data_IF_132950305338
#
_entry.id   IF_132950305338
#
_cell.length_a   1.000
_cell.length_b   1.000
_cell.length_c   1.000
_cell.angle_alpha   90.00
_cell.angle_beta   90.00
_cell.angle_gamma   90.00
#
_symmetry.space_group_name_H-M   'P 1'
#
loop_
_entity.id
_entity.type
_entity.pdbx_description
1 polymer ?
#
# COMPACT_ATOMS: atom_id res chain seq x y z
N UNK A 1 7.71 -21.76 8.60
CA UNK A 1 8.68 -21.33 8.18
C UNK A 1 8.26 -21.01 6.39
N UNK A 2 8.48 -21.77 5.79
CA UNK A 2 8.53 -21.86 4.04
C UNK A 2 7.47 -20.29 4.03
N UNK A 3 6.41 -20.83 4.37
CA UNK A 3 5.15 -19.90 4.38
C UNK A 3 5.27 -18.38 4.79
N UNK A 4 6.15 -17.99 5.78
CA UNK A 4 6.67 -16.77 6.66
C UNK A 4 7.78 -15.95 5.02
N UNK A 5 8.36 -17.48 4.74
CA UNK A 5 9.60 -16.76 4.05
C UNK A 5 9.58 -16.22 2.43
N UNK A 6 7.94 -16.92 1.88
CA UNK A 6 7.66 -16.54 0.86
C UNK A 6 7.05 -15.09 1.04
N UNK A 7 6.23 -15.19 1.40
CA UNK A 7 5.81 -13.91 1.80
C UNK A 7 6.16 -12.56 2.08
N UNK A 8 7.30 -12.90 2.95
CA UNK A 8 8.63 -11.45 2.74
C UNK A 8 9.29 -11.70 1.73
N UNK A 9 9.21 -12.54 0.79
CA UNK A 9 10.27 -12.45 -0.55
C UNK A 9 9.33 -11.82 -1.54
N UNK A 10 8.17 -11.95 -1.71
CA UNK A 10 7.30 -11.62 -1.93
C UNK A 10 6.83 -10.07 -2.12
N UNK A 11 7.07 -9.41 -0.74
CA UNK A 11 6.97 -8.18 -0.33
C UNK A 11 8.30 -7.14 -0.56
N UNK A 12 9.07 -7.75 -0.24
CA UNK A 12 10.72 -7.29 -0.82
C UNK A 12 10.66 -7.02 -2.49
N UNK A 13 10.21 -8.12 -3.31
CA UNK A 13 9.70 -8.12 -5.24
C UNK A 13 8.77 -6.97 -5.38
N UNK A 14 7.81 -6.63 -4.65
CA UNK A 14 6.96 -5.88 -4.67
C UNK A 14 7.17 -4.64 -4.37
N UNK A 15 7.92 -4.34 -3.88
CA UNK A 15 8.83 -3.23 -3.23
C UNK A 15 10.06 -2.72 -4.41
N UNK A 16 10.86 -3.50 -4.36
CA UNK A 16 11.65 -3.60 -6.33
C UNK A 16 11.08 -3.27 -6.96
N UNK A 17 9.28 -3.30 -7.31
CA UNK A 17 8.90 -3.53 -8.87
C UNK A 17 9.25 -2.60 -9.38
N UNK A 18 9.28 -1.15 -8.83
CA UNK A 18 9.26 0.04 -9.91
C UNK A 18 11.14 0.11 -10.77
N UNK A 19 12.02 -0.37 -9.69
CA UNK A 19 13.62 -0.63 -10.20
C UNK A 19 13.57 -1.68 -11.30
N UNK A 20 12.84 -2.94 -11.02
CA UNK A 20 12.27 -4.06 -11.79
C UNK A 20 11.93 -3.52 -13.48
N UNK A 21 10.90 -2.66 -13.16
CA UNK A 21 10.32 -2.09 -14.73
C UNK A 21 11.21 -1.28 -15.04
N UNK A 22 12.00 -0.19 -14.35
CA UNK A 22 12.94 0.46 -15.40
C UNK A 22 13.97 -0.42 -15.78
N UNK A 23 14.47 -1.28 -15.20
CA UNK A 23 15.53 -1.91 -15.34
C UNK A 23 15.28 -2.82 -16.68
N UNK A 24 14.10 -3.65 -16.76
CA UNK A 24 13.22 -4.26 -18.13
C UNK A 24 13.34 -3.21 -19.18
N UNK A 25 12.84 -2.41 -18.91
CA UNK A 25 12.66 -1.57 -20.24
C UNK A 25 13.79 -1.03 -20.50
N UNK A 26 14.58 -0.64 -19.79
CA UNK A 26 16.23 -0.24 -20.49
C UNK A 26 17.10 -1.02 -21.41
N UNK A 27 16.46 -2.55 -20.46
CA UNK A 27 17.21 -3.19 -21.72
C UNK A 27 16.66 -4.22 -22.78
N UNK A 28 15.07 -3.27 -23.13
CA UNK A 28 14.47 -3.87 -23.79
C UNK A 28 13.72 -5.42 -23.84
N UNK A 29 13.59 -6.13 -22.71
CA UNK A 29 13.76 -7.28 -22.50
C UNK A 29 12.24 -7.77 -21.56
N UNK A 30 10.69 -6.81 -22.67
CA UNK A 30 9.64 -6.26 -22.40
C UNK A 30 8.89 -7.98 -21.91
N UNK A 31 9.65 -9.41 -22.59
CA UNK A 31 9.11 -10.77 -22.73
C UNK A 31 9.33 -10.97 -21.46
N UNK A 32 10.86 -11.20 -20.98
CA UNK A 32 10.94 -11.48 -19.57
C UNK A 32 10.48 -11.26 -18.44
N UNK A 33 10.75 -9.14 -18.58
CA UNK A 33 9.87 -8.67 -17.59
C UNK A 33 8.47 -9.16 -17.31
N UNK A 34 7.75 -8.96 -18.28
CA UNK A 34 6.25 -9.28 -18.69
C UNK A 34 5.84 -10.55 -18.02
N UNK A 35 6.64 -11.46 -18.30
CA UNK A 35 6.45 -13.26 -17.92
C UNK A 35 7.23 -13.72 -16.49
N UNK A 36 7.69 -12.43 -15.97
CA UNK A 36 8.29 -12.75 -14.39
C UNK A 36 7.12 -11.99 -13.60
N UNK A 37 6.69 -10.98 -14.15
CA UNK A 37 5.66 -9.68 -13.46
C UNK A 37 4.59 -10.64 -13.50
N UNK A 38 3.71 -11.77 -14.89
CA UNK A 38 2.43 -12.63 -14.94
C UNK A 38 3.06 -13.27 -13.66
N UNK A 39 3.96 -14.59 -13.94
CA UNK A 39 4.22 -15.33 -12.95
C UNK A 39 4.36 -14.92 -11.01
N UNK A 40 4.53 -13.42 -10.86
CA UNK A 40 5.23 -13.10 -9.65
C UNK A 40 3.53 -13.09 -8.94
N UNK A 41 2.36 -11.98 -9.85
CA UNK A 41 0.93 -11.28 -10.01
C UNK A 41 0.15 -13.13 -9.81
N UNK A 42 0.73 -13.87 -10.90
CA UNK A 42 -0.26 -15.00 -10.51
C UNK A 42 -0.18 -15.87 -9.01
N UNK A 43 0.92 -15.77 -8.71
CA UNK A 43 1.25 -16.53 -7.80
C UNK A 43 0.93 -16.34 -6.38
N UNK A 44 0.90 -15.01 -6.64
CA UNK A 44 0.12 -13.81 -5.21
C UNK A 44 -1.57 -14.30 -5.64
N UNK A 45 -2.49 -14.71 -7.00
CA UNK A 45 -3.48 -14.82 -6.79
C UNK A 45 -3.74 -16.29 -5.92
N UNK A 46 -3.00 -16.95 -5.95
CA UNK A 46 -3.01 -18.86 -5.52
C UNK A 46 -3.59 -18.67 -3.80
N UNK A 47 -4.83 -19.56 -3.68
CA UNK A 47 -5.42 -19.30 -2.46
C UNK A 47 -4.51 -19.79 -1.28
N UNK A 48 -4.11 -18.47 -0.48
CA UNK A 48 -3.15 -19.18 0.94
C UNK A 48 -4.22 -18.83 1.88
N UNK A 49 -4.41 -20.31 2.51
CA UNK A 49 -5.46 -20.21 3.41
C UNK A 49 -4.75 -19.60 4.69
N UNK A 50 -6.02 -18.41 5.28
CA UNK A 50 -5.90 -17.50 6.40
C UNK A 50 -6.73 -16.93 6.44
N UNK A 51 -7.30 -16.56 7.83
CA UNK A 51 -8.15 -15.43 8.17
C UNK A 51 -7.95 -14.36 8.25
N UNK A 52 -7.93 -13.69 7.15
CA UNK A 52 -6.78 -12.43 6.55
C UNK A 52 -7.81 -11.46 5.98
N UNK A 53 -9.57 -12.11 5.61
CA UNK A 53 -10.49 -11.53 5.50
C UNK A 53 -10.26 -10.12 4.51
N UNK A 54 -10.44 -8.62 4.69
CA UNK A 54 -10.44 -7.68 3.58
C UNK A 54 -8.65 -7.47 3.47
N UNK A 55 -7.52 -8.24 4.19
CA UNK A 55 -6.68 -8.16 3.89
C UNK A 55 -6.46 -8.60 2.56
N UNK A 56 -6.76 -10.19 2.59
CA UNK A 56 -6.08 -10.95 1.41
C UNK A 56 -6.85 -10.55 0.16
N UNK A 57 -8.54 -9.57 0.22
CA UNK A 57 -9.02 -9.33 -1.20
C UNK A 57 -8.06 -7.98 -1.39
N UNK A 58 -7.97 -7.23 -0.55
CA UNK A 58 -6.93 -6.35 -0.89
C UNK A 58 -5.77 -6.55 -1.79
N UNK A 59 -4.59 -7.86 -1.51
CA UNK A 59 -3.72 -8.38 -1.78
C UNK A 59 -4.09 -8.36 -3.28
N UNK A 60 -5.46 -9.65 -3.17
CA UNK A 60 -5.86 -10.23 -4.36
C UNK A 60 -6.05 -9.25 -5.51
N UNK A 61 -6.37 -8.15 -5.44
CA UNK A 61 -7.19 -7.02 -5.95
C UNK A 61 -5.83 -6.92 -6.54
N UNK A 62 -4.97 -5.83 -5.91
CA UNK A 62 -3.64 -5.33 -6.15
C UNK A 62 -3.03 -6.28 -7.05
N UNK A 63 -2.99 -7.68 -6.76
CA UNK A 63 -2.13 -8.81 -7.80
C UNK A 63 -2.94 -9.15 -9.19
N UNK A 64 -4.41 -8.83 -9.13
CA UNK A 64 -4.88 -8.81 -9.88
C UNK A 64 -4.74 -7.57 -11.01
N UNK A 65 -4.64 -6.48 -10.65
CA UNK A 65 -4.19 -5.43 -11.23
C UNK A 65 -3.25 -5.47 -12.06
N UNK A 66 -1.86 -5.52 -11.10
CA UNK A 66 -0.71 -6.14 -11.58
C UNK A 66 -0.62 -6.98 -12.88
N UNK A 67 -1.44 -8.40 -12.80
CA UNK A 67 -1.29 -8.94 -13.60
C UNK A 67 -2.51 -8.61 -15.08
N UNK A 68 -3.50 -7.99 -14.83
CA UNK A 68 -3.83 -7.02 -15.96
C UNK A 68 -3.20 -6.63 -16.92
N UNK A 69 -2.22 -5.43 -15.98
CA UNK A 69 -1.33 -4.83 -16.71
C UNK A 69 0.07 -5.56 -17.22
N UNK A 70 0.38 -6.20 -16.42
CA UNK A 70 1.92 -7.44 -17.49
C UNK A 70 1.05 -7.69 -18.61
N UNK A 71 -0.15 -8.26 -18.95
CA UNK A 71 -0.99 -9.32 -19.91
C UNK A 71 -1.03 -7.58 -20.58
N UNK A 72 -1.43 -6.74 -20.65
CA UNK A 72 -1.76 -5.58 -21.46
C UNK A 72 -0.52 -5.47 -22.14
N UNK A 73 0.55 -5.02 -21.60
CA UNK A 73 1.85 -4.47 -21.98
C UNK A 73 2.79 -5.80 -23.06
N UNK A 74 1.97 -6.96 -22.22
CA UNK A 74 2.74 -8.15 -23.45
C UNK A 74 2.33 -8.05 -24.62
N UNK A 75 0.49 -7.63 -24.95
CA UNK A 75 -0.48 -8.45 -25.81
C UNK A 75 -0.33 -7.05 -27.05
N UNK A 76 -0.24 -5.47 -26.35
CA UNK A 76 0.34 -4.43 -26.97
C UNK A 76 1.74 -4.31 -27.42
N UNK A 77 2.26 -4.87 -26.69
CA UNK A 77 4.31 -5.11 -26.85
C UNK A 77 4.71 -3.20 -26.21
N UNK A 78 3.74 -2.73 -25.08
CA UNK A 78 3.99 -1.63 -24.94
C UNK A 78 4.19 -1.42 -23.42
N UNK A 79 5.38 -1.66 -23.07
CA UNK A 79 5.92 -1.60 -21.94
C UNK A 79 5.31 -0.34 -20.44
N UNK A 80 4.75 0.69 -21.21
CA UNK A 80 4.17 1.89 -20.65
C UNK A 80 2.47 1.37 -19.86
N UNK A 81 2.49 0.66 -19.63
CA UNK A 81 0.98 -0.15 -19.20
C UNK A 81 1.62 -0.16 -17.82
N UNK A 82 2.86 -0.83 -17.66
CA UNK A 82 3.60 -1.00 -16.64
C UNK A 82 3.66 -0.23 -15.44
N UNK A 83 3.65 1.19 -15.78
CA UNK A 83 3.77 1.94 -15.38
C UNK A 83 2.94 3.07 -14.47
N UNK A 84 1.49 2.70 -14.95
CA UNK A 84 0.15 2.85 -14.17
C UNK A 84 0.52 1.80 -12.91
N UNK A 85 0.59 0.76 -12.34
CA UNK A 85 0.65 -0.20 -11.70
C UNK A 85 0.80 0.98 -9.66
N UNK A 86 2.00 1.66 -9.92
CA UNK A 86 1.56 2.31 -8.75
C UNK A 86 0.30 3.54 -8.38
N UNK A 87 -0.13 3.78 -9.27
CA UNK A 87 -0.86 4.61 -9.16
C UNK A 87 -2.12 4.18 -9.12
N UNK A 88 -2.59 2.81 -9.96
CA UNK A 88 -3.48 1.82 -9.45
C UNK A 88 -3.60 1.49 -8.03
N UNK A 89 -2.25 1.31 -7.60
CA UNK A 89 -2.65 0.51 -6.10
C UNK A 89 -2.62 1.89 -5.19
N UNK A 90 -2.42 3.21 -5.37
CA UNK A 90 -2.54 4.27 -4.48
C UNK A 90 -4.45 4.76 -4.73
N UNK A 91 -4.57 4.37 -6.14
CA UNK A 91 -6.50 4.25 -6.14
C UNK A 91 -7.03 3.25 -5.34
N UNK A 92 -6.66 2.12 -5.40
CA UNK A 92 -7.05 0.90 -4.69
C UNK A 92 -7.16 1.08 -3.25
N UNK A 93 -5.94 1.78 -2.53
CA UNK A 93 -6.06 2.05 -0.78
C UNK A 93 -6.32 3.35 -0.76
N UNK A 94 -7.14 4.14 -1.49
CA UNK A 94 -7.80 5.63 -1.41
C UNK A 94 -8.82 4.95 -1.53
N UNK A 95 -9.79 4.34 -2.31
CA UNK A 95 -10.97 3.68 -2.63
C UNK A 95 -11.19 3.20 -0.98
N UNK A 96 -10.25 1.61 -1.00
CA UNK A 96 -10.49 1.17 0.59
C UNK A 96 -10.84 1.84 1.49
N UNK A 97 -9.31 3.43 1.80
CA UNK A 97 -9.57 4.18 3.39
C UNK A 97 -10.74 4.96 2.99
N UNK A 98 -11.30 5.44 2.35
CA UNK A 98 -12.18 6.10 1.56
C UNK A 98 -13.34 5.93 2.18
N UNK A 99 -13.77 3.89 1.74
CA UNK A 99 -15.28 3.43 2.02
C UNK A 99 -15.40 3.31 3.09
N UNK A 100 -14.28 2.83 4.32
CA UNK A 100 -14.22 2.86 5.23
C UNK A 100 -14.39 4.27 6.61
N UNK A 101 -14.42 5.27 6.25
CA UNK A 101 -15.12 6.08 6.68
C UNK A 101 -16.46 6.42 6.80
N UNK A 102 -17.26 5.87 5.63
CA UNK A 102 -18.82 5.54 5.80
C UNK A 102 -19.32 4.54 6.57
N UNK A 103 -18.35 3.51 6.95
CA UNK A 103 -18.70 2.52 8.06
C UNK A 103 -18.44 2.98 9.33
N UNK A 104 -19.64 1.80 10.13
CA UNK A 104 -19.48 2.35 12.09
C UNK A 104 -17.97 2.18 12.22
N UNK A 105 -16.99 1.45 11.68
CA UNK A 105 -15.51 1.54 12.44
C UNK A 105 -14.59 1.68 11.36
N UNK A 106 -13.86 2.57 11.11
CA UNK A 106 -12.77 2.52 10.23
C UNK A 106 -11.45 1.36 10.08
N UNK A 107 -10.72 1.87 8.82
CA UNK A 107 -9.50 0.81 8.69
C UNK A 107 -8.76 0.65 9.93
N UNK A 108 -8.29 1.74 10.22
CA UNK A 108 -7.54 2.12 11.28
C UNK A 108 -7.86 2.05 12.79
N UNK A 109 -9.31 1.86 13.05
CA UNK A 109 -9.95 1.89 13.92
C UNK A 109 -9.35 0.39 14.34
N UNK A 110 -10.38 -0.75 12.92
CA UNK A 110 -10.14 -1.78 12.88
C UNK A 110 -8.53 -2.54 13.37
N UNK A 111 -7.72 -1.99 12.61
CA UNK A 111 -6.45 -2.39 12.73
C UNK A 111 -6.38 -1.76 14.95
N UNK A 112 -6.39 -0.77 15.19
CA UNK A 112 -6.30 -0.90 16.79
C UNK A 112 -7.13 -1.68 17.66
N UNK A 113 -8.21 -2.31 17.64
CA UNK A 113 -8.89 -3.31 17.84
C UNK A 113 -8.61 -4.31 17.96
N UNK A 114 -7.76 -4.41 17.48
CA UNK A 114 -6.68 -5.92 16.97
C UNK A 114 -5.68 -5.76 18.31
N UNK A 115 -5.17 -4.78 18.49
CA UNK A 115 -4.28 -4.90 19.95
C UNK A 115 -4.87 -4.16 21.25
N UNK A 116 -5.90 -3.44 21.29
CA UNK A 116 -6.80 -3.08 22.23
C UNK A 116 -8.26 -3.44 21.81
N UNK A 117 -9.21 -4.47 21.94
CA UNK A 117 -10.64 -4.12 21.73
C UNK A 117 -11.30 -3.40 22.39
N UNK A 118 -11.01 -2.45 23.68
CA UNK A 118 -12.35 -1.67 24.50
C UNK A 118 -11.17 -0.38 24.37
N UNK A 119 -10.73 0.19 22.78
CA UNK A 119 -10.80 1.72 22.65
C UNK A 119 -11.27 3.08 23.04
N UNK A 120 -11.06 3.79 23.85
CA UNK A 120 -11.57 5.42 24.23
C UNK A 120 -12.13 6.20 23.46
N UNK A 121 -13.24 6.63 23.39
CA UNK A 121 -13.89 6.95 22.61
C UNK A 121 -12.55 8.90 21.97
N UNK A 122 -11.75 8.73 22.54
CA UNK A 122 -10.88 10.39 21.96
C UNK A 122 -9.62 9.01 20.98
N UNK A 123 -9.41 8.02 21.23
CA UNK A 123 -8.80 7.05 20.33
C UNK A 123 -9.54 6.63 19.02
N UNK A 124 -10.77 6.41 19.21
CA UNK A 124 -11.27 6.25 18.07
C UNK A 124 -11.75 7.54 17.10
N UNK A 125 -11.67 8.39 17.70
CA UNK A 125 -12.21 9.91 17.10
C UNK A 125 -10.54 10.20 16.35
N UNK A 126 -9.61 9.51 17.12
CA UNK A 126 -8.24 9.61 16.68
C UNK A 126 -7.89 9.06 15.44
N UNK A 127 -8.13 7.75 15.29
CA UNK A 127 -8.14 6.82 14.09
C UNK A 127 -8.81 7.10 13.41
N UNK A 128 -10.13 8.08 12.99
CA UNK A 128 -11.09 8.15 11.65
C UNK A 128 -10.16 9.33 11.24
N UNK A 129 -9.20 10.45 12.31
CA UNK A 129 -8.88 11.55 11.55
C UNK A 129 -7.49 10.79 10.86
N UNK A 130 -6.75 9.57 11.34
CA UNK A 130 -5.62 9.39 11.10
C UNK A 130 -6.28 8.18 9.30
N UNK A 131 -7.42 8.03 9.50
CA UNK A 131 -7.81 7.45 8.58
C UNK A 131 -7.98 8.48 7.00
N UNK A 132 -8.38 9.89 7.27
CA UNK A 132 -8.41 10.66 6.60
C UNK A 132 -7.00 11.34 6.07
N UNK A 133 -6.30 11.21 6.34
CA UNK A 133 -4.76 11.95 6.70
C UNK A 133 -3.97 10.65 5.32
N UNK A 134 -4.56 9.31 5.64
CA UNK A 134 -3.95 8.41 4.57
C UNK A 134 -4.98 8.60 3.14
N UNK A 135 -6.12 9.17 3.43
CA UNK A 135 -6.65 9.05 1.91
C UNK A 135 -6.15 10.17 1.50
N UNK A 136 -5.99 11.23 2.59
CA UNK A 136 -5.13 12.59 1.78
C UNK A 136 -3.67 12.45 0.98
N UNK A 137 -2.81 11.61 2.12
CA UNK A 137 -1.34 10.42 1.40
C UNK A 137 -2.07 10.32 -0.03
N UNK A 138 -2.76 9.48 -0.40
CA UNK A 138 -3.07 8.59 -1.28
C UNK A 138 -3.80 9.13 -3.25
N UNK A 139 -4.35 10.43 -2.11
CA UNK A 139 -4.22 11.32 -3.36
C UNK A 139 -3.47 12.12 -3.37
N UNK A 140 -2.44 12.74 -2.82
CA UNK A 140 -1.14 13.28 -3.29
C UNK A 140 -0.68 12.18 -4.32
N UNK A 141 -0.18 11.28 -3.75
CA UNK A 141 0.67 10.19 -4.17
C UNK A 141 0.39 9.94 -5.03
N UNK A 142 -1.14 9.13 -5.74
CA UNK A 142 -1.31 8.54 -6.82
C UNK A 142 -1.09 9.86 -7.89
N UNK A 143 -1.52 10.72 -7.39
CA UNK A 143 -1.55 12.57 -8.47
C UNK A 143 -0.15 12.10 -8.97
N UNK A 144 1.03 12.34 -7.91
CA UNK A 144 2.52 12.47 -8.38
C UNK A 144 2.84 11.24 -9.20
N UNK A 145 2.24 10.35 -8.48
CA UNK A 145 2.99 8.72 -9.57
C UNK A 145 2.29 9.05 -11.01
N UNK A 146 1.24 9.19 -11.35
CA UNK A 146 0.66 9.30 -12.52
C UNK A 146 1.26 10.59 -13.48
N UNK A 147 1.51 12.15 -13.14
CA UNK A 147 2.27 12.91 -13.35
C UNK A 147 3.85 12.60 -13.70
N UNK A 148 4.94 11.67 -12.75
CA UNK A 148 5.79 10.88 -13.68
C UNK A 148 5.55 10.01 -14.61
N UNK A 149 4.28 9.26 -14.59
CA UNK A 149 4.12 8.71 -15.68
C UNK A 149 3.71 9.42 -17.01
N UNK A 150 2.74 10.62 -16.93
CA UNK A 150 2.55 11.70 -18.07
C UNK A 150 3.90 12.28 -18.97
N UNK A 151 4.59 12.15 -17.92
CA UNK A 151 6.20 12.96 -18.51
C UNK A 151 6.72 12.17 -19.03
N UNK A 152 6.55 10.59 -19.01
CA UNK A 152 7.57 10.27 -19.99
C UNK A 152 9.07 9.89 -19.76
N UNK A 153 9.14 10.37 -18.60
CA UNK A 153 11.06 10.73 -17.81
C UNK A 153 11.06 9.24 -16.95
N UNK A 154 11.49 8.16 -17.45
CA UNK A 154 11.58 6.80 -16.92
C UNK A 154 12.54 7.16 -15.69
N UNK A 155 13.85 7.95 -15.39
CA UNK A 155 14.39 7.90 -14.67
C UNK A 155 14.00 8.94 -13.23
N UNK A 156 12.83 9.53 -13.44
CA UNK A 156 12.12 10.33 -12.65
C UNK A 156 10.75 9.52 -12.36
N UNK A 157 10.35 9.06 -13.29
CA UNK A 157 9.32 7.91 -12.60
C UNK A 157 10.01 6.80 -11.71
N UNK A 158 11.24 6.49 -12.02
CA UNK A 158 11.81 5.74 -10.71
C UNK A 158 12.05 5.82 -9.60
N UNK A 159 12.67 6.99 -9.52
CA UNK A 159 13.04 7.97 -8.31
C UNK A 159 11.59 8.08 -7.37
N UNK A 160 11.24 8.60 -7.87
CA UNK A 160 9.20 8.75 -7.19
C UNK A 160 8.87 7.43 -6.55
N UNK A 161 8.39 6.69 -7.67
CA UNK A 161 7.88 5.49 -7.13
C UNK A 161 8.70 4.42 -6.46
N UNK A 162 10.14 4.75 -6.48
CA UNK A 162 10.78 3.43 -6.19
C UNK A 162 11.48 4.02 -4.89
N UNK A 163 11.21 5.47 -4.41
CA UNK A 163 12.52 5.84 -3.77
C UNK A 163 11.49 6.77 -2.50
N UNK A 164 10.87 8.04 -3.42
CA UNK A 164 10.46 9.04 -2.75
C UNK A 164 9.41 8.71 -2.30
N UNK A 165 8.18 8.14 -2.96
CA UNK A 165 7.01 7.59 -2.32
C UNK A 165 7.12 6.47 -1.03
N UNK A 166 8.02 5.68 -0.97
CA UNK A 166 8.35 5.04 0.01
C UNK A 166 8.51 6.01 1.50
N UNK A 167 9.59 6.69 1.22
CA UNK A 167 10.31 7.60 2.26
C UNK A 167 8.93 8.56 2.76
N UNK A 168 8.00 8.96 1.88
CA UNK A 168 6.58 10.07 2.47
C UNK A 168 5.92 9.22 2.88
N UNK A 169 5.43 7.84 2.98
CA UNK A 169 5.04 6.61 3.28
C UNK A 169 5.48 6.70 4.59
N UNK A 170 6.94 6.12 4.51
CA UNK A 170 7.61 5.88 5.62
C UNK A 170 7.58 7.19 7.21
N UNK A 171 7.92 8.28 6.76
CA UNK A 171 7.45 9.76 7.63
C UNK A 171 6.33 9.61 7.85
N UNK A 172 5.08 9.23 7.15
CA UNK A 172 3.33 9.60 7.70
C UNK A 172 3.85 8.87 8.69
N UNK A 173 4.24 7.28 8.54
CA UNK A 173 3.81 5.81 9.58
C UNK A 173 4.61 6.54 10.95
N UNK A 174 5.88 6.58 10.55
CA UNK A 174 6.79 7.30 11.81
C UNK A 174 6.13 8.29 12.72
N UNK A 175 5.21 9.55 11.61
CA UNK A 175 4.63 10.73 12.56
C UNK A 175 3.67 10.03 12.80
N UNK A 176 2.36 8.97 12.30
CA UNK A 176 1.83 9.04 13.27
C UNK A 176 2.02 7.76 14.72
N UNK A 177 2.80 7.26 14.64
CA UNK A 177 3.17 6.07 15.40
C UNK A 177 4.00 7.19 16.43
N UNK A 178 4.27 8.30 16.52
CA UNK A 178 4.77 9.17 17.65
C UNK A 178 3.74 9.58 18.07
N UNK A 179 2.57 10.39 17.37
CA UNK A 179 1.44 11.15 18.00
C UNK A 179 0.47 9.93 18.45
N UNK A 180 0.43 8.85 18.08
CA UNK A 180 0.19 7.46 18.81
C UNK A 180 0.25 7.63 20.19
N UNK A 181 1.70 7.36 20.38
CA UNK A 181 2.46 7.10 21.30
C UNK A 181 2.28 8.55 22.27
N UNK A 182 1.95 9.39 21.85
CA UNK A 182 2.12 10.89 22.85
C UNK A 182 0.65 10.69 23.32
N UNK A 183 -0.14 10.38 22.58
CA UNK A 183 -2.08 10.01 23.03
C UNK A 183 -2.30 8.83 24.09
N UNK A 184 -1.09 7.41 23.88
CA UNK A 184 -1.66 6.72 24.71
C UNK A 184 -1.12 7.61 26.51
N UNK A 185 -0.09 7.92 25.95
CA UNK A 185 0.68 8.12 27.43
C UNK A 185 0.07 9.57 28.43
N UNK A 186 -0.84 10.29 27.39
CA UNK A 186 -2.14 10.99 28.24
C UNK A 186 -2.55 10.65 28.42
N UNK A 187 -3.71 9.49 27.86
CA UNK A 187 -4.51 8.72 28.55
C UNK A 187 -4.46 8.05 30.09
N UNK A 188 -3.19 7.31 29.59
CA UNK A 188 -2.48 6.77 30.79
C UNK A 188 -2.37 7.75 31.92
N UNK A 189 -1.80 8.71 31.74
CA UNK A 189 -1.49 9.97 33.08
C UNK A 189 -3.06 10.22 33.86
N UNK A 190 -4.09 10.36 32.72
CA UNK A 190 -5.41 11.09 33.31
C UNK A 190 -6.44 9.90 33.82
N UNK A 191 -5.50 8.58 33.51
CA UNK A 191 -6.28 7.53 34.30
C UNK A 191 -5.82 7.30 35.75
N UNK A 192 -4.68 7.86 35.91
CA UNK A 192 -3.56 7.04 37.22
C UNK A 192 -4.44 8.91 38.24
N UNK A 193 -5.00 9.67 37.86
CA UNK A 193 -4.98 10.76 38.67
C UNK A 193 -6.62 11.22 38.70
N UNK A 194 -7.59 10.28 37.99
CA UNK A 194 -8.88 9.90 38.05
C UNK A 194 -9.66 8.74 39.25
N UNK A 195 -8.25 8.17 39.90
CA UNK A 195 -8.39 7.10 40.89
C UNK A 195 -8.11 7.62 42.09
N UNK A 196 -9.27 7.86 43.01
CA UNK A 196 -8.93 8.49 44.35
C UNK A 196 -8.18 7.90 45.64
#
# INVERSE_FOLDING_TARGET
MIRRLSTGLLAVVLLLYPFLVYWGVHRGELTLLGGGLILLFGLRLLPVGGRLGEWLWLGRSMAGCGLLLALVSLVCRASHWLLYYPVLVSLLLLLLFARSLWQPQTLIERLARLQDPALPAEAIRYTRGVTQVWCGFFVVNGTLALTTVLLGDMALWSLYNGLLSYLLMGTLMGGEWLLRRRLQARLATSTLEAQP
#
